data_IF_222879112073
#
_entry.id   IF_222879112073
#
_cell.length_a   1.000
_cell.length_b   1.000
_cell.length_c   1.000
_cell.angle_alpha   90.00
_cell.angle_beta   90.00
_cell.angle_gamma   90.00
#
_symmetry.space_group_name_H-M   'P 1'
#
loop_
_entity.id
_entity.type
_entity.pdbx_description
1 polymer ?
#
# COMPACT_ATOMS: atom_id res chain seq x y z
N UNK A 1 2.17 21.05 -2.79
CA UNK A 1 2.96 21.39 -4.01
C UNK A 1 4.14 21.79 -3.33
N UNK A 2 4.09 22.79 -2.54
CA UNK A 2 5.57 23.33 -1.89
C UNK A 2 6.39 22.66 -1.40
N UNK A 3 6.26 21.50 -0.50
CA UNK A 3 7.01 20.89 0.28
C UNK A 3 7.89 20.20 -1.37
N UNK A 4 6.81 19.62 -2.17
CA UNK A 4 7.21 18.61 -3.80
C UNK A 4 9.02 19.66 -3.75
N UNK A 5 8.65 20.60 -4.25
CA UNK A 5 9.30 21.97 -5.10
C UNK A 5 10.04 22.30 -4.23
N UNK A 6 10.15 22.51 -2.97
CA UNK A 6 11.40 22.86 -1.99
C UNK A 6 12.08 21.02 -2.27
N UNK A 7 11.80 20.31 -1.87
CA UNK A 7 12.51 18.96 -2.08
C UNK A 7 12.93 18.08 -3.12
N UNK A 8 12.83 19.30 -4.03
CA UNK A 8 13.44 18.81 -5.48
C UNK A 8 14.19 19.77 -5.81
N UNK A 9 14.33 21.16 -5.16
CA UNK A 9 15.40 22.04 -5.62
C UNK A 9 16.71 21.91 -4.32
N UNK A 10 16.32 21.64 -2.98
CA UNK A 10 16.99 21.68 -2.24
C UNK A 10 17.54 20.50 -1.34
N UNK A 11 16.71 18.94 -1.75
CA UNK A 11 16.69 17.84 -1.22
C UNK A 11 16.11 17.14 -0.05
N UNK A 12 15.86 16.54 0.36
CA UNK A 12 15.46 15.69 1.64
C UNK A 12 16.17 14.43 2.47
N UNK A 13 16.23 14.92 3.71
CA UNK A 13 16.48 13.66 4.21
C UNK A 13 15.01 13.28 5.10
N UNK A 14 14.94 12.17 5.03
CA UNK A 14 13.92 10.82 5.85
C UNK A 14 14.37 10.96 7.18
N UNK A 15 12.97 11.08 7.62
CA UNK A 15 13.61 11.33 9.59
C UNK A 15 12.64 9.87 10.06
N UNK A 16 13.12 8.85 10.38
CA UNK A 16 12.27 7.62 10.83
C UNK A 16 11.70 7.83 12.25
N UNK A 17 10.04 7.58 12.04
CA UNK A 17 9.96 7.63 13.70
C UNK A 17 9.24 5.85 14.36
N UNK A 18 8.52 5.85 14.59
CA UNK A 18 8.81 4.56 15.99
C UNK A 18 7.69 3.91 14.70
N UNK A 19 6.60 4.43 14.09
CA UNK A 19 5.58 3.87 13.31
C UNK A 19 6.05 2.94 11.88
N UNK A 20 7.51 4.26 11.43
CA UNK A 20 8.08 3.77 9.82
C UNK A 20 9.05 2.44 10.64
N UNK A 21 10.15 2.51 11.56
CA UNK A 21 10.70 1.68 12.36
C UNK A 21 10.30 0.22 12.10
N UNK A 22 8.97 0.43 13.07
CA UNK A 22 8.44 -1.15 13.51
C UNK A 22 8.30 -1.64 11.87
N UNK A 23 7.47 -0.59 11.02
CA UNK A 23 6.92 -1.14 9.46
C UNK A 23 8.25 -1.74 8.79
N UNK A 24 9.42 -0.97 8.87
CA UNK A 24 10.84 -1.47 7.90
C UNK A 24 10.84 -3.29 8.71
N UNK A 25 10.59 -3.18 9.93
CA UNK A 25 11.09 -4.51 10.70
C UNK A 25 10.18 -5.57 10.19
N UNK A 26 8.48 -5.22 10.16
CA UNK A 26 7.95 -6.39 10.37
C UNK A 26 7.48 -6.68 8.65
N UNK A 27 7.45 -5.71 7.98
CA UNK A 27 6.61 -5.71 6.83
C UNK A 27 7.40 -6.84 5.84
N UNK A 28 8.80 -7.39 6.02
CA UNK A 28 8.96 -8.40 5.37
C UNK A 28 8.43 -9.87 6.25
N UNK A 29 8.19 -10.05 7.50
CA UNK A 29 7.80 -10.94 7.93
C UNK A 29 6.67 -11.08 7.43
N UNK A 30 5.66 -9.73 7.66
CA UNK A 30 3.94 -9.89 6.83
C UNK A 30 4.30 -10.84 5.41
N UNK A 31 4.63 -10.35 4.79
CA UNK A 31 4.90 -10.31 3.43
C UNK A 31 4.94 -11.89 3.34
N UNK A 32 6.58 -12.35 4.24
CA UNK A 32 7.03 -13.95 3.66
C UNK A 32 5.50 -14.95 4.51
N UNK A 33 4.44 -14.32 5.28
CA UNK A 33 3.27 -14.92 5.54
C UNK A 33 2.40 -15.02 4.57
N UNK A 34 1.90 -13.76 3.74
CA UNK A 34 1.47 -13.84 2.70
C UNK A 34 1.64 -14.96 2.22
N UNK A 35 3.10 -15.08 1.50
CA UNK A 35 3.31 -15.81 0.19
C UNK A 35 2.99 -17.07 0.61
N UNK A 36 3.33 -17.95 2.09
CA UNK A 36 3.23 -18.72 2.63
C UNK A 36 1.83 -19.29 2.33
N UNK A 37 0.69 -18.08 2.57
CA UNK A 37 -0.64 -18.47 2.96
C UNK A 37 -1.16 -19.15 1.65
N UNK A 38 -0.60 -18.19 0.56
CA UNK A 38 -1.19 -17.99 -0.87
C UNK A 38 -0.53 -18.46 -1.91
N UNK A 39 0.63 -19.24 -1.49
CA UNK A 39 1.42 -19.97 -2.85
C UNK A 39 1.66 -19.20 -3.95
N UNK A 40 1.93 -17.53 -3.67
CA UNK A 40 2.43 -16.32 -4.37
C UNK A 40 3.48 -16.23 -4.18
N UNK A 41 3.96 -15.59 -5.63
CA UNK A 41 5.64 -14.88 -4.83
C UNK A 41 4.93 -13.18 -5.14
N UNK A 42 5.97 -12.70 -4.09
CA UNK A 42 5.94 -10.64 -3.87
C UNK A 42 7.35 -10.28 -3.94
N UNK A 43 7.55 -9.62 -4.86
CA UNK A 43 8.99 -8.68 -4.81
C UNK A 43 8.32 -7.39 -4.24
N UNK A 44 9.54 -6.59 -3.33
CA UNK A 44 9.45 -4.92 -3.89
C UNK A 44 9.88 -4.52 -4.79
N UNK A 45 8.83 -3.77 -5.18
CA UNK A 45 9.27 -2.74 -6.71
C UNK A 45 8.85 -1.68 -6.59
N UNK A 46 9.40 -1.09 -7.62
CA UNK A 46 9.09 0.21 -7.61
C UNK A 46 8.83 0.53 -9.01
N UNK A 47 7.90 0.95 -9.54
CA UNK A 47 7.05 1.74 -10.72
C UNK A 47 6.91 3.54 -10.64
N UNK A 48 7.37 3.54 -12.14
CA UNK A 48 6.70 5.44 -12.58
C UNK A 48 5.84 5.02 -13.11
N UNK A 49 4.95 5.96 -13.56
CA UNK A 49 3.93 5.74 -14.64
C UNK A 49 4.12 5.84 -16.34
N UNK A 50 3.91 4.94 -17.05
CA UNK A 50 4.23 5.42 -18.18
C UNK A 50 4.13 6.13 -18.83
N UNK A 51 3.06 7.30 -18.55
CA UNK A 51 3.03 8.74 -19.81
C UNK A 51 3.00 9.56 -19.84
N UNK A 52 3.67 9.62 -17.79
CA UNK A 52 3.76 11.03 -17.89
C UNK A 52 5.34 11.48 -17.07
N UNK A 53 5.39 10.20 -16.63
CA UNK A 53 6.41 9.38 -15.82
C UNK A 53 7.14 10.95 -14.49
N UNK A 54 6.02 11.37 -13.78
CA UNK A 54 5.64 12.28 -12.98
C UNK A 54 5.06 11.62 -11.43
N UNK A 55 4.58 10.56 -11.69
CA UNK A 55 4.17 9.61 -10.44
C UNK A 55 5.04 8.78 -10.76
N UNK A 56 5.71 8.27 -9.44
CA UNK A 56 6.13 6.51 -9.28
C UNK A 56 5.50 6.14 -7.43
N UNK A 57 5.46 4.87 -7.61
CA UNK A 57 5.19 3.94 -6.26
C UNK A 57 6.03 3.08 -5.96
N UNK A 58 6.14 2.85 -4.71
CA UNK A 58 7.03 1.65 -4.17
C UNK A 58 5.79 1.50 -3.93
N UNK A 59 6.19 -0.42 -3.91
CA UNK A 59 5.16 -1.77 -3.95
C UNK A 59 5.22 -2.25 -2.78
N UNK A 60 4.96 -2.76 -1.88
CA UNK A 60 5.33 -3.61 -0.47
C UNK A 60 5.40 -4.83 -1.36
N UNK A 61 4.83 -5.21 -2.48
CA UNK A 61 5.24 -6.51 -3.05
C UNK A 61 4.70 -6.55 -4.65
N UNK A 62 5.06 -7.09 -5.64
CA UNK A 62 4.25 -7.09 -6.91
C UNK A 62 4.38 -8.44 -7.50
N UNK A 63 3.71 -9.20 -7.95
CA UNK A 63 3.22 -10.42 -8.48
C UNK A 63 3.65 -10.09 -10.31
N UNK A 64 4.12 -10.51 -10.73
CA UNK A 64 4.98 -10.25 -12.34
C UNK A 64 3.34 -10.86 -12.96
N UNK A 65 3.23 -12.54 -12.73
CA UNK A 65 2.60 -13.29 -13.28
C UNK A 65 1.06 -13.02 -13.60
N UNK A 66 0.71 -12.49 -11.96
CA UNK A 66 -0.63 -11.98 -12.06
C UNK A 66 -0.68 -10.87 -11.91
N UNK A 67 0.20 -10.25 -12.15
CA UNK A 67 0.09 -8.50 -12.11
C UNK A 67 -0.47 -8.10 -10.72
N UNK A 68 -0.23 -8.49 -9.87
CA UNK A 68 -0.74 -8.34 -8.97
C UNK A 68 -0.04 -7.19 -7.56
N UNK A 69 -0.91 -6.39 -7.48
CA UNK A 69 0.17 -5.13 -6.22
C UNK A 69 -0.13 -6.24 -4.97
N UNK A 70 0.84 -5.89 -4.42
CA UNK A 70 0.40 -6.54 -2.70
C UNK A 70 0.65 -4.80 -1.68
N UNK A 71 -0.01 -4.57 -0.70
CA UNK A 71 0.24 -3.15 0.22
C UNK A 71 -0.07 -3.96 1.69
N UNK A 72 1.10 -3.65 2.45
CA UNK A 72 0.94 -4.09 3.59
C UNK A 72 1.39 -3.01 4.56
N UNK A 73 0.64 -3.31 5.76
CA UNK A 73 0.58 -2.18 6.42
C UNK A 73 0.47 -3.27 7.98
N UNK A 74 2.08 -2.58 8.63
CA UNK A 74 2.07 -3.09 9.91
C UNK A 74 1.98 -2.29 11.34
N UNK A 75 0.80 -2.12 11.97
CA UNK A 75 -0.14 -0.82 12.53
C UNK A 75 0.96 -0.69 13.94
N UNK A 76 1.98 0.04 14.49
CA UNK A 76 2.20 0.06 16.14
C UNK A 76 1.35 -0.18 16.87
N UNK A 77 1.64 -1.05 17.80
CA UNK A 77 0.84 -1.68 19.13
C UNK A 77 1.76 -0.57 20.32
N UNK A 78 1.06 0.13 21.11
CA UNK A 78 1.94 1.48 21.53
C UNK A 78 1.74 0.19 23.35
N UNK A 79 2.68 0.88 23.83
CA UNK A 79 2.94 0.46 25.61
C UNK A 79 1.59 0.43 26.50
N UNK A 80 0.54 0.92 25.87
CA UNK A 80 -1.00 0.35 26.79
C UNK A 80 -1.30 -0.92 25.99
N UNK A 81 -0.56 -1.80 24.77
CA UNK A 81 -1.53 -2.66 24.32
C UNK A 81 -2.52 -2.00 22.97
N UNK A 82 -2.71 -0.53 23.26
CA UNK A 82 -3.15 -0.10 21.62
C UNK A 82 -2.75 0.14 20.50
N UNK A 83 -3.75 0.08 19.97
CA UNK A 83 -3.37 0.43 17.98
C UNK A 83 -4.29 1.95 17.95
N UNK A 84 -3.77 2.50 16.67
CA UNK A 84 -4.64 3.81 16.28
C UNK A 84 -6.08 3.53 16.08
N UNK A 85 -6.99 4.00 16.20
CA UNK A 85 -8.44 3.97 15.70
C UNK A 85 -8.15 4.20 14.44
N UNK A 86 -7.71 4.78 13.73
CA UNK A 86 -7.78 4.37 12.39
C UNK A 86 -7.74 3.18 11.87
N UNK A 87 -7.58 2.22 12.67
CA UNK A 87 -7.64 0.28 12.35
C UNK A 87 -9.13 -0.12 12.75
N UNK A 88 -9.83 0.82 13.70
CA UNK A 88 -10.81 -0.07 14.09
C UNK A 88 -11.98 -0.06 13.47
N UNK A 89 -12.34 0.32 12.22
CA UNK A 89 -13.43 0.15 11.15
C UNK A 89 -13.32 -1.29 10.45
N UNK A 90 -11.82 -1.25 9.94
CA UNK A 90 -11.17 -2.26 9.20
C UNK A 90 -11.08 -3.67 10.02
N UNK A 91 -10.47 -3.66 11.09
CA UNK A 91 -9.78 -4.82 12.48
C UNK A 91 -11.00 -5.40 12.40
N UNK A 92 -12.76 -4.40 12.37
CA UNK A 92 -13.54 -5.12 13.04
C UNK A 92 -14.55 -5.96 11.46
N UNK A 93 -14.52 -5.42 10.41
CA UNK A 93 -14.78 -5.31 9.02
C UNK A 93 -14.43 -5.21 8.52
N UNK A 94 -13.13 -6.12 7.66
CA UNK A 94 -12.03 -6.29 6.42
C UNK A 94 -13.19 -5.66 5.55
N UNK A 95 -13.40 -5.01 4.82
CA UNK A 95 -13.91 -4.37 3.96
C UNK A 95 -13.41 -3.71 3.18
N UNK A 96 -13.19 -3.03 2.07
CA UNK A 96 -13.05 -2.12 0.99
C UNK A 96 -13.40 -0.77 1.52
N UNK A 97 -14.60 -0.45 1.74
CA UNK A 97 -15.34 0.91 2.47
C UNK A 97 -15.12 1.34 3.78
N UNK A 98 -14.37 -0.17 4.27
CA UNK A 98 -13.10 0.36 5.91
C UNK A 98 -11.68 0.53 5.78
N UNK A 99 -11.23 0.36 4.62
CA UNK A 99 -9.67 0.89 4.34
C UNK A 99 -9.94 2.32 4.42
N UNK A 100 -8.69 3.00 5.33
CA UNK A 100 -8.72 4.31 5.44
C UNK A 100 -8.50 4.68 4.11
N UNK A 101 -9.47 6.21 3.94
CA UNK A 101 -9.34 6.71 2.62
C UNK A 101 -7.89 6.95 1.96
N UNK A 102 -7.17 7.43 2.41
CA UNK A 102 -5.55 7.77 2.10
C UNK A 102 -5.07 6.26 1.71
N UNK A 103 -5.08 5.37 2.45
CA UNK A 103 -4.70 4.21 2.11
C UNK A 103 -5.13 3.54 0.29
N UNK A 104 -6.80 3.70 0.72
CA UNK A 104 -7.56 3.24 -0.57
C UNK A 104 -6.74 3.71 -2.06
N UNK A 105 -6.58 5.38 -1.49
CA UNK A 105 -5.67 6.44 -2.53
C UNK A 105 -4.19 5.68 -3.22
N UNK A 106 -3.75 5.74 -1.87
CA UNK A 106 -2.53 4.85 -2.00
C UNK A 106 -2.25 3.88 -3.13
N UNK A 107 -3.02 2.91 -2.55
CA UNK A 107 -2.93 1.76 -3.27
C UNK A 107 -3.79 2.10 -5.05
N UNK A 108 -4.78 2.88 -5.20
CA UNK A 108 -5.07 2.89 -6.88
C UNK A 108 -3.57 4.07 -7.43
N UNK A 109 -2.43 4.93 -6.71
CA UNK A 109 -1.45 4.99 -7.05
C UNK A 109 -0.53 4.11 -7.91
N UNK A 110 -0.89 3.16 -6.52
CA UNK A 110 0.31 1.92 -6.93
C UNK A 110 -0.18 1.11 -8.50
N UNK A 111 -1.77 0.94 -8.54
CA UNK A 111 -2.36 0.07 -9.95
C UNK A 111 -2.14 0.79 -10.91
N UNK A 112 -2.45 2.29 -10.48
CA UNK A 112 -2.10 3.54 -11.75
C UNK A 112 -0.48 3.24 -12.25
N UNK A 113 0.94 3.40 -11.37
CA UNK A 113 1.71 3.19 -12.22
C UNK A 113 2.79 2.09 -12.14
N UNK A 114 2.00 0.77 -11.98
CA UNK A 114 2.44 -0.30 -12.52
C UNK A 114 1.48 -1.23 -13.29
N UNK A 115 0.31 -0.20 -13.21
CA UNK A 115 -0.32 -1.26 -14.75
C UNK A 115 -1.20 -2.54 -14.26
N UNK A 116 -1.42 -2.86 -13.17
CA UNK A 116 -1.57 -3.83 -11.98
C UNK A 116 -3.49 -4.42 -12.61
N UNK A 117 -3.66 -5.68 -12.67
CA UNK A 117 -4.26 -5.75 -12.36
C UNK A 117 -5.48 -5.42 -11.39
N UNK A 118 -4.89 -5.85 -10.07
CA UNK A 118 -5.82 -5.73 -8.83
C UNK A 118 -4.68 -5.61 -7.59
N UNK A 119 -4.97 -5.27 -6.68
CA UNK A 119 -4.23 -5.21 -5.47
C UNK A 119 -4.43 -5.78 -3.96
N UNK A 120 -3.93 -6.52 -3.67
CA UNK A 120 -4.07 -7.43 -2.01
C UNK A 120 -3.84 -6.22 -1.04
N UNK A 121 -4.51 -5.79 -0.47
CA UNK A 121 -4.03 -5.44 1.44
C UNK A 121 -4.28 -6.01 2.47
N UNK A 122 -2.82 -6.26 3.03
CA UNK A 122 -2.43 -7.16 3.85
C UNK A 122 -2.77 -5.89 5.40
N UNK A 123 -2.79 -6.21 6.46
CA UNK A 123 -3.04 -5.48 7.39
C UNK A 123 -1.78 -6.88 8.66
N UNK A 124 -1.22 -6.65 9.04
CA UNK A 124 -0.57 -7.71 9.97
C UNK A 124 -0.05 -7.19 11.45
N UNK A 125 -0.35 -7.47 12.02
CA UNK A 125 0.25 -7.28 14.10
C UNK A 125 1.01 -8.00 14.31
N UNK A 126 0.71 -9.69 14.25
CA UNK A 126 1.70 -10.62 14.72
C UNK A 126 1.15 -12.04 14.35
N UNK A 127 1.50 -13.26 14.84
CA UNK A 127 1.34 -14.62 13.95
C UNK A 127 -0.17 -15.04 14.84
N UNK A 128 -0.74 -14.27 15.68
CA UNK A 128 -1.80 -14.28 15.98
C UNK A 128 -3.43 -14.22 15.66
N UNK A 129 -3.22 -12.69 15.03
CA UNK A 129 -4.86 -12.94 14.09
C UNK A 129 -4.21 -11.67 13.06
N UNK A 130 -5.43 -12.32 11.86
CA UNK A 130 -5.75 -11.99 11.16
C UNK A 130 -5.33 -11.12 9.67
N UNK A 131 -6.34 -11.54 8.30
CA UNK A 131 -5.88 -11.39 7.08
C UNK A 131 -6.38 -10.27 6.05
N UNK A 132 -6.26 -9.59 5.38
CA UNK A 132 -7.36 -9.04 4.31
C UNK A 132 -6.70 -9.62 2.75
N UNK A 133 -7.98 -8.92 2.13
CA UNK A 133 -7.67 -9.27 0.39
C UNK A 133 -8.45 -7.73 0.11
N UNK A 134 -8.09 -7.77 -1.02
CA UNK A 134 -8.65 -7.09 -1.73
C UNK A 134 -9.22 -7.53 -3.13
N UNK A 135 -10.04 -7.33 -4.07
CA UNK A 135 -10.05 -8.15 -5.21
C UNK A 135 -11.69 -7.35 -5.99
N UNK A 136 -11.36 -5.69 -6.68
CA UNK A 136 -11.59 -5.47 -7.70
C UNK A 136 -11.44 -3.82 -7.66
N UNK A 137 -10.43 -3.11 -7.55
CA UNK A 137 -10.07 -2.28 -7.93
C UNK A 137 -9.98 -1.89 -9.39
N UNK A 138 -10.67 -2.73 -10.27
CA UNK A 138 -10.42 -2.38 -11.45
C UNK A 138 -10.38 -1.17 -12.12
N UNK A 139 -9.64 -0.30 -12.50
CA UNK A 139 -9.58 0.83 -13.02
C UNK A 139 -10.58 1.59 -13.29
N UNK A 140 -11.35 2.33 -12.50
CA UNK A 140 -12.14 3.07 -12.18
C UNK A 140 -12.27 4.51 -13.47
N UNK A 141 -12.99 4.16 -14.35
CA UNK A 141 -12.86 5.33 -15.41
C UNK A 141 -12.56 6.99 -15.46
N UNK A 142 -12.87 6.82 -14.17
CA UNK A 142 -12.92 8.26 -13.47
C UNK A 142 -12.03 9.56 -13.93
N UNK A 143 -10.76 8.99 -14.94
CA UNK A 143 -9.45 9.49 -15.21
C UNK A 143 -9.17 9.62 -16.82
N UNK A 144 -10.54 9.07 -17.36
CA UNK A 144 -10.12 8.97 -19.11
C UNK A 144 -11.18 9.65 -19.55
N UNK A 145 -12.56 10.59 -18.43
CA UNK A 145 -13.26 11.33 -19.31
C UNK A 145 -13.10 12.83 -19.41
N UNK A 146 -12.14 13.05 -19.88
CA UNK A 146 -12.42 14.96 -20.61
C UNK A 146 -11.45 15.08 -21.25
N UNK A 147 -10.65 14.33 -22.22
CA UNK A 147 -10.45 15.32 -23.47
C UNK A 147 -10.88 14.61 -24.40
N UNK A 148 -12.29 15.20 -25.30
CA UNK A 148 -12.83 15.18 -26.16
C UNK A 148 -13.81 16.11 -26.50
N UNK A 149 -13.59 17.25 -26.32
CA UNK A 149 -13.91 18.42 -27.19
C UNK A 149 -13.62 19.64 -27.24
#
# INVERSE_FOLDING_TARGET
MEQLVHDKLFGTTFTANQYTLHGQKTEPIARQFFIQKTNLTFEDAIFTDDQVNFFSASLDGYNEKHQAVLEIKCPFVNENQEVSSTWTSFLTNPQLENIPQYYWAQVQCQLYCSQANFAYFLVYFNDQTKISCCSDLSRSNLYHENDSR
#
